data_IF_088443123411
#
_entry.id   IF_088443123411
#
_cell.length_a   1.000
_cell.length_b   1.000
_cell.length_c   1.000
_cell.angle_alpha   90.00
_cell.angle_beta   90.00
_cell.angle_gamma   90.00
#
_symmetry.space_group_name_H-M   'P 1'
#
loop_
_entity.id
_entity.type
_entity.pdbx_description
1 polymer ?
#
# COMPACT_ATOMS: atom_id res chain seq x y z
N UNK A 1 -5.07 -4.56 16.36
CA UNK A 1 -3.34 -5.21 15.93
C UNK A 1 -2.79 -4.07 14.82
N UNK A 2 -1.69 -3.65 15.24
CA UNK A 2 -0.70 -2.21 14.68
C UNK A 2 -0.26 -3.10 13.29
N UNK A 3 -0.82 -2.58 12.25
CA UNK A 3 -0.08 -3.21 10.97
C UNK A 3 1.89 -2.40 10.66
N UNK A 4 2.21 -1.52 11.50
CA UNK A 4 3.78 -1.16 12.16
C UNK A 4 4.19 -2.34 12.29
N UNK A 5 3.36 -2.93 13.63
CA UNK A 5 4.35 -3.98 14.26
C UNK A 5 4.91 -5.34 13.38
N UNK A 6 4.15 -5.72 12.17
CA UNK A 6 4.20 -6.86 11.35
C UNK A 6 5.00 -6.77 10.04
N UNK A 7 5.65 -5.43 9.86
CA UNK A 7 6.56 -5.04 8.30
C UNK A 7 7.49 -5.31 8.95
N UNK A 8 8.20 -6.40 9.19
CA UNK A 8 9.72 -6.09 8.99
C UNK A 8 10.73 -5.75 7.57
N UNK A 9 11.99 -4.52 8.28
CA UNK A 9 11.84 -3.94 7.05
C UNK A 9 13.53 -4.29 6.73
N UNK A 10 13.56 -4.55 5.26
CA UNK A 10 15.40 -5.01 4.50
C UNK A 10 15.66 -3.75 4.70
N UNK A 11 16.90 -3.52 5.30
CA UNK A 11 18.40 -2.78 4.81
C UNK A 11 18.42 -2.38 3.58
N UNK A 12 17.99 -1.11 3.23
CA UNK A 12 17.73 -0.50 1.48
C UNK A 12 19.59 -0.53 1.09
N UNK A 13 20.48 -0.76 1.85
CA UNK A 13 21.81 0.00 1.97
C UNK A 13 22.41 -1.49 1.39
N UNK A 14 21.93 -2.20 1.85
CA UNK A 14 22.24 -4.21 1.42
C UNK A 14 22.16 -4.48 -0.11
N UNK A 15 21.15 -3.63 -0.64
CA UNK A 15 19.79 -3.93 -1.82
C UNK A 15 21.28 -3.77 -3.25
N UNK A 16 21.65 -4.86 -3.86
CA UNK A 16 21.95 -4.67 -5.44
C UNK A 16 20.95 -3.57 -6.10
N UNK A 17 21.13 -2.68 -6.96
CA UNK A 17 20.59 -1.86 -8.03
C UNK A 17 19.06 -2.72 -8.69
N UNK A 18 19.91 -3.93 -8.76
CA UNK A 18 18.72 -4.70 -9.40
C UNK A 18 17.85 -5.27 -8.40
N UNK A 19 17.92 -5.71 -7.40
CA UNK A 19 17.03 -5.41 -6.20
C UNK A 19 16.10 -4.42 -5.94
N UNK A 20 17.08 -3.25 -5.69
CA UNK A 20 15.81 -2.20 -5.38
C UNK A 20 14.97 -2.23 -5.93
N UNK A 21 15.48 -2.18 -7.98
CA UNK A 21 14.42 -1.83 -9.01
C UNK A 21 13.33 -3.11 -9.30
N UNK A 22 13.56 -4.30 -8.46
CA UNK A 22 12.30 -5.32 -8.28
C UNK A 22 11.52 -4.83 -7.37
N UNK A 23 12.00 -4.44 -6.28
CA UNK A 23 11.18 -3.92 -4.86
C UNK A 23 10.78 -2.70 -5.01
N UNK A 24 11.38 -2.11 -6.08
CA UNK A 24 9.91 -0.47 -6.37
C UNK A 24 8.92 -0.68 -7.47
N UNK A 25 9.06 -2.13 -7.93
CA UNK A 25 8.28 -1.93 -9.53
C UNK A 25 7.27 -3.20 -8.52
N UNK A 26 7.84 -3.79 -7.50
CA UNK A 26 6.61 -4.75 -7.17
C UNK A 26 6.00 -3.89 -5.85
N UNK A 27 6.53 -2.61 -5.03
CA UNK A 27 5.64 -1.76 -4.56
C UNK A 27 4.91 -1.04 -5.49
N UNK A 28 5.08 -0.36 -6.58
CA UNK A 28 4.81 0.12 -7.49
C UNK A 28 2.69 -0.78 -8.16
N UNK A 29 2.98 -2.12 -8.03
CA UNK A 29 1.99 -2.96 -8.70
C UNK A 29 1.02 -3.31 -7.00
N UNK A 30 1.78 -3.29 -6.05
CA UNK A 30 1.14 -3.32 -4.72
C UNK A 30 -0.19 -2.32 -4.73
N UNK A 31 0.45 -1.07 -4.92
CA UNK A 31 -0.05 0.17 -4.73
C UNK A 31 -1.22 0.32 -5.26
N UNK A 32 -1.17 -0.13 -6.56
CA UNK A 32 -2.07 -0.18 -7.52
C UNK A 32 -3.25 -0.68 -7.38
N UNK A 33 -2.89 -2.46 -7.16
CA UNK A 33 -3.84 -3.30 -6.86
C UNK A 33 -4.64 -3.07 -5.40
N UNK A 34 -3.85 -2.61 -4.66
CA UNK A 34 -4.60 -2.15 -3.07
C UNK A 34 -5.64 -0.80 -3.51
N UNK A 35 -5.54 0.18 -4.47
CA UNK A 35 -6.08 0.88 -4.80
C UNK A 35 -7.58 0.75 -5.61
N UNK A 36 -7.06 -0.70 -6.81
CA UNK A 36 -8.06 -1.13 -7.67
C UNK A 36 -9.28 -2.09 -6.33
N UNK A 37 -8.55 -2.47 -5.58
CA UNK A 37 -9.38 -3.23 -4.43
C UNK A 37 -10.31 -2.08 -3.54
N UNK A 38 -9.69 -0.99 -2.78
CA UNK A 38 -10.72 -0.14 -2.45
C UNK A 38 -12.07 0.45 -3.49
N UNK A 39 -11.28 0.36 -4.41
CA UNK A 39 -12.30 0.91 -5.95
C UNK A 39 -13.55 -0.12 -5.35
N UNK A 40 -13.38 -1.29 -5.88
CA UNK A 40 -14.40 -2.20 -6.21
C UNK A 40 -15.11 -2.70 -4.90
N UNK A 41 -14.48 -2.42 -3.49
CA UNK A 41 -15.16 -2.16 -2.47
C UNK A 41 -16.01 -0.90 -1.76
N UNK A 42 -15.51 0.28 -2.48
CA UNK A 42 -16.59 0.93 -2.36
C UNK A 42 -17.79 1.05 -3.63
N UNK A 43 -17.25 -0.05 -4.29
CA UNK A 43 -18.74 0.24 -5.47
C UNK A 43 -19.81 -1.12 -5.18
N UNK A 44 -19.03 -2.33 -4.15
CA UNK A 44 -20.22 -2.90 -3.64
C UNK A 44 -20.74 -2.23 -2.18
N UNK A 45 -19.89 -1.51 -1.86
CA UNK A 45 -20.64 -0.49 -0.67
C UNK A 45 -22.20 0.01 -1.22
N UNK A 46 -21.91 0.96 -2.28
CA UNK A 46 -22.69 1.85 -2.93
C UNK A 46 -23.86 0.94 -3.17
N UNK A 47 -23.75 -0.56 -3.85
CA UNK A 47 -24.46 -1.28 -4.04
C UNK A 47 -25.46 -1.56 -2.79
N UNK A 48 -24.28 -2.10 -1.98
CA UNK A 48 -25.74 -2.44 -0.87
C UNK A 48 -26.30 -1.89 0.01
N UNK A 49 -26.28 -0.86 -0.16
CA UNK A 49 -27.02 0.32 0.88
C UNK A 49 -27.61 0.76 -0.33
N UNK A 50 -27.95 0.84 -1.48
CA UNK A 50 -28.93 0.76 -2.11
C UNK A 50 -29.88 -0.32 -2.95
N UNK A 51 -29.44 -1.67 -2.15
CA UNK A 51 -30.34 -2.56 -2.27
C UNK A 51 -31.19 -2.59 -1.58
N UNK A 52 -32.63 -2.75 -2.01
CA UNK A 52 -33.75 -2.81 -0.55
C UNK A 52 -33.88 -4.70 -0.73
N UNK A 53 -33.20 -5.26 -0.99
CA UNK A 53 -33.22 -6.74 -0.31
C UNK A 53 -31.59 -7.53 -0.23
N UNK A 54 -31.60 -6.12 0.31
CA UNK A 54 -29.92 -6.73 1.57
C UNK A 54 -30.05 -5.66 2.70
N UNK A 55 -30.86 -6.23 3.75
CA UNK A 55 -31.68 -5.32 4.59
C UNK A 55 -30.53 -5.81 5.65
N UNK A 56 -29.39 -6.34 5.48
CA UNK A 56 -28.28 -6.32 6.76
C UNK A 56 -27.14 -5.36 6.64
N UNK A 57 -27.34 -4.96 5.56
CA UNK A 57 -25.75 -4.49 4.78
C UNK A 57 -25.69 -3.31 5.61
N UNK A 58 -26.27 -2.49 6.33
CA UNK A 58 -25.93 -1.37 7.06
C UNK A 58 -24.88 -2.25 8.77
N UNK A 59 -25.47 -3.40 9.23
CA UNK A 59 -24.47 -3.65 10.42
C UNK A 59 -23.31 -3.98 10.08
N UNK A 60 -22.39 -4.06 8.77
CA UNK A 60 -21.52 -3.75 8.19
C UNK A 60 -20.28 -3.09 8.01
N UNK A 61 -21.32 -2.17 8.08
CA UNK A 61 -20.80 -0.83 7.59
C UNK A 61 -19.84 -0.24 8.53
N UNK A 62 -19.64 -0.40 9.78
CA UNK A 62 -19.03 -0.42 10.93
C UNK A 62 -17.51 -1.18 10.50
N UNK A 63 -17.74 -2.72 10.01
CA UNK A 63 -16.51 -3.44 10.23
C UNK A 63 -16.03 -2.66 8.88
N UNK A 64 -16.44 -2.69 7.88
CA UNK A 64 -15.90 -2.08 6.37
C UNK A 64 -14.73 -0.01 6.72
N UNK A 65 -15.54 0.04 7.30
CA UNK A 65 -14.79 1.55 8.16
C UNK A 65 -13.49 1.23 8.86
N UNK A 66 -13.72 0.27 9.92
CA UNK A 66 -12.24 -0.01 10.48
C UNK A 66 -11.22 -0.88 9.32
N UNK A 67 -11.63 -1.69 8.56
CA UNK A 67 -11.18 -2.30 6.94
C UNK A 67 -10.45 -1.27 6.53
N UNK A 68 -11.11 -0.42 5.92
CA UNK A 68 -10.81 1.20 5.24
C UNK A 68 -9.59 1.96 5.85
N UNK A 69 -9.80 2.22 7.26
CA UNK A 69 -8.88 2.56 8.04
C UNK A 69 -7.53 2.03 8.51
N UNK A 70 -7.47 0.59 8.48
CA UNK A 70 -6.21 -0.46 8.52
C UNK A 70 -5.61 -0.57 7.38
N UNK A 71 -6.20 -0.21 6.32
CA UNK A 71 -5.82 -0.29 4.17
C UNK A 71 -5.24 1.19 4.18
N UNK A 72 -5.81 2.00 4.42
CA UNK A 72 -4.99 3.45 4.39
C UNK A 72 -3.75 3.59 5.32
N UNK A 73 -3.31 3.30 6.73
CA UNK A 73 -2.00 2.51 7.28
C UNK A 73 -1.41 1.60 6.27
N UNK A 74 -2.04 0.64 5.88
CA UNK A 74 -0.85 -0.16 5.04
C UNK A 74 -0.14 0.88 4.09
N UNK A 75 -1.55 1.28 3.33
CA UNK A 75 -1.15 2.30 1.75
C UNK A 75 0.10 3.55 2.05
N UNK A 76 -0.03 3.85 3.56
CA UNK A 76 0.78 4.69 3.68
C UNK A 76 2.14 4.64 4.27
N UNK A 77 2.25 3.87 4.56
CA UNK A 77 3.71 2.78 5.12
C UNK A 77 3.99 2.35 3.62
N UNK A 78 3.60 1.70 2.63
CA UNK A 78 3.66 1.63 1.31
C UNK A 78 4.91 2.54 0.57
N UNK A 79 3.66 3.75 0.78
CA UNK A 79 4.40 5.09 -0.05
C UNK A 79 5.60 5.32 0.82
N UNK A 80 5.54 5.32 2.02
CA UNK A 80 7.13 5.64 2.94
C UNK A 80 7.94 4.68 2.31
N UNK A 81 7.94 3.31 1.66
CA UNK A 81 8.87 2.60 1.44
C UNK A 81 9.04 3.09 0.18
N UNK A 82 8.22 3.56 -0.24
CA UNK A 82 8.95 3.89 -2.34
C UNK A 82 9.34 5.10 -2.28
N UNK A 83 9.62 5.56 -1.35
CA UNK A 83 10.09 7.20 -1.55
C UNK A 83 11.36 6.59 -0.78
N UNK A 84 11.44 6.12 0.16
CA UNK A 84 12.88 5.45 0.58
C UNK A 84 14.07 4.71 -0.70
N UNK A 85 13.07 4.00 -1.00
CA UNK A 85 13.56 3.40 -2.14
C UNK A 85 14.49 4.15 -3.32
N UNK A 86 13.34 5.31 -3.23
CA UNK A 86 13.49 6.25 -4.61
C UNK A 86 15.03 6.98 -4.13
N UNK A 87 14.98 7.38 -2.87
CA UNK A 87 16.25 7.74 -1.78
C UNK A 87 17.09 7.20 -2.29
N UNK A 88 17.03 6.29 -2.33
CA UNK A 88 18.35 5.33 -2.05
C UNK A 88 18.83 4.97 -3.49
N UNK A 89 18.18 4.82 -4.60
CA UNK A 89 18.59 4.81 -5.85
C UNK A 89 19.38 6.04 -5.89
N UNK A 90 18.80 7.13 -5.72
CA UNK A 90 19.18 8.62 -6.41
C UNK A 90 20.31 9.24 -5.71
N UNK A 91 20.60 8.60 -4.47
CA UNK A 91 21.92 8.84 -3.83
C UNK A 91 23.16 7.70 -4.09
N UNK A 92 22.37 6.53 -4.91
CA UNK A 92 23.48 5.92 -5.71
C UNK A 92 23.87 6.52 -7.04
N UNK A 93 23.41 6.90 -7.86
CA UNK A 93 23.38 7.81 -8.80
C UNK A 93 24.29 9.06 -8.76
N UNK A 94 24.22 9.90 -7.92
CA UNK A 94 25.10 10.90 -7.10
C UNK A 94 26.31 10.81 -7.01
N UNK A 95 26.66 9.49 -6.03
CA UNK A 95 27.97 8.74 -5.49
C UNK A 95 28.52 8.37 -6.98
N UNK A 96 28.08 7.59 -7.78
CA UNK A 96 28.62 6.87 -8.96
C UNK A 96 28.94 7.75 -9.87
N UNK A 97 28.59 9.45 -10.09
CA UNK A 97 28.93 10.46 -10.79
C UNK A 97 29.80 11.00 -10.28
N UNK A 98 30.58 11.17 -8.94
CA UNK A 98 32.06 12.15 -8.24
C UNK A 98 33.08 10.76 -8.85
N UNK A 99 33.34 10.32 -9.62
CA UNK A 99 34.61 9.82 -10.17
C UNK A 99 35.17 10.78 -11.69
#
# INVERSE_FOLDING_TARGET
MNIDELIILPDLSKLTDGELGKLRGNLDLAIDSLITGMKVFGDFMFWADVNENYPDGKDHIGDIGLFLSQLSSFISILNERLGGIEYEISNRKIKGTRK
#
